data_IF_887585503542
#
_entry.id   IF_887585503542
#
_cell.length_a   1.000
_cell.length_b   1.000
_cell.length_c   1.000
_cell.angle_alpha   90.00
_cell.angle_beta   90.00
_cell.angle_gamma   90.00
#
_symmetry.space_group_name_H-M   'P 1'
#
loop_
_entity.id
_entity.type
_entity.pdbx_description
1 polymer ?
#
# COMPACT_ATOMS: atom_id res chain seq x y z
N UNK A 1 7.97 3.98 30.30
CA UNK A 1 8.63 4.58 28.67
C UNK A 1 8.62 3.45 27.96
N UNK A 2 7.92 2.97 26.78
CA UNK A 2 7.52 1.84 26.10
C UNK A 2 8.86 1.53 25.60
N UNK A 3 10.14 0.57 26.23
CA UNK A 3 10.94 -0.44 25.76
C UNK A 3 10.04 -1.59 25.05
N UNK A 4 9.89 -1.89 23.74
CA UNK A 4 9.23 -2.72 23.25
C UNK A 4 10.38 -3.32 21.40
N UNK A 5 11.19 -3.75 21.62
CA UNK A 5 12.16 -3.79 20.56
C UNK A 5 12.63 -5.12 21.03
N UNK A 6 12.90 -6.12 19.77
CA UNK A 6 12.19 -6.54 18.34
C UNK A 6 11.48 -8.25 18.90
N UNK A 7 10.21 -8.20 18.23
CA UNK A 7 9.83 -9.67 17.95
C UNK A 7 9.85 -10.01 16.63
N UNK A 8 10.28 -9.56 15.51
CA UNK A 8 9.82 -9.46 14.11
C UNK A 8 11.24 -10.05 13.54
N UNK A 9 12.18 -9.88 13.93
CA UNK A 9 13.51 -10.13 13.21
C UNK A 9 13.44 -11.82 13.04
N UNK A 10 13.09 -12.60 14.05
CA UNK A 10 13.21 -13.87 13.88
C UNK A 10 12.17 -14.22 13.31
N UNK A 11 10.89 -14.17 12.89
CA UNK A 11 9.55 -14.24 12.54
C UNK A 11 9.89 -13.91 10.88
N UNK A 12 10.46 -12.75 10.80
CA UNK A 12 10.96 -12.48 8.83
C UNK A 12 12.00 -13.51 8.44
N UNK A 13 12.68 -14.41 9.03
CA UNK A 13 13.93 -15.24 8.90
C UNK A 13 12.88 -16.93 8.51
N UNK A 14 12.09 -17.05 9.27
CA UNK A 14 10.94 -18.14 9.12
C UNK A 14 10.05 -18.25 8.07
N UNK A 15 9.49 -16.87 7.71
CA UNK A 15 8.81 -16.63 6.42
C UNK A 15 9.26 -16.97 5.33
N UNK A 16 8.74 -17.74 4.41
CA UNK A 16 8.85 -18.11 3.44
C UNK A 16 8.96 -16.32 2.28
N UNK A 17 10.17 -16.47 1.44
CA UNK A 17 10.26 -15.12 1.35
C UNK A 17 9.30 -14.48 -0.13
N UNK A 18 8.05 -15.40 -0.71
CA UNK A 18 7.20 -15.04 -0.98
C UNK A 18 5.78 -14.37 -0.02
N UNK A 19 6.16 -14.85 0.81
CA UNK A 19 5.00 -14.75 1.82
C UNK A 19 5.49 -13.21 2.80
N UNK A 20 5.36 -12.30 2.65
CA UNK A 20 4.97 -10.63 3.75
C UNK A 20 4.78 -10.86 4.81
N UNK A 21 5.15 -10.91 5.54
CA UNK A 21 4.53 -10.41 7.48
C UNK A 21 3.55 -9.36 7.19
N UNK A 22 2.46 -9.69 8.49
CA UNK A 22 1.55 -9.46 8.36
C UNK A 22 1.53 -7.67 8.27
N UNK A 23 2.77 -7.31 9.14
CA UNK A 23 3.09 -6.09 9.14
C UNK A 23 3.36 -5.02 7.61
N UNK A 24 4.51 -5.89 7.12
CA UNK A 24 4.42 -5.67 5.63
C UNK A 24 3.35 -4.99 4.73
N UNK A 25 2.70 -6.35 5.22
CA UNK A 25 1.56 -6.49 4.20
C UNK A 25 0.63 -4.75 4.49
N UNK A 26 0.41 -5.00 5.93
CA UNK A 26 -0.58 -3.36 6.38
C UNK A 26 0.83 -2.35 5.92
N UNK A 27 1.73 -2.28 5.85
CA UNK A 27 2.22 -1.02 5.03
C UNK A 27 2.44 -0.87 3.84
N UNK A 28 2.27 -2.04 3.53
CA UNK A 28 2.52 -1.42 1.50
C UNK A 28 0.72 -1.61 1.39
N UNK A 29 -0.47 -1.97 1.66
CA UNK A 29 -1.50 -1.34 1.99
C UNK A 29 -2.03 0.28 1.93
N UNK A 30 -1.35 0.43 3.19
CA UNK A 30 -1.54 1.86 3.77
C UNK A 30 -0.70 2.75 2.74
N UNK A 31 0.16 2.32 1.95
CA UNK A 31 1.43 3.00 1.01
C UNK A 31 0.30 3.24 -0.43
N UNK A 32 -0.10 1.81 -0.51
CA UNK A 32 -0.86 1.83 -1.87
C UNK A 32 -2.81 2.46 -1.70
N UNK A 33 -2.90 2.51 -0.66
CA UNK A 33 -4.40 3.65 -0.45
C UNK A 33 -4.21 4.87 0.05
N UNK A 34 -2.42 5.21 0.12
CA UNK A 34 -1.99 6.60 0.16
C UNK A 34 -1.85 7.17 -1.16
N UNK A 35 -1.72 6.51 -2.09
CA UNK A 35 -0.92 6.64 -3.35
C UNK A 35 -2.49 6.47 -4.27
N UNK A 36 -3.09 5.74 -3.88
CA UNK A 36 -4.76 5.68 -4.79
C UNK A 36 -5.59 7.42 -4.37
N UNK A 37 -5.15 7.52 -2.98
CA UNK A 37 -6.03 8.57 -2.28
C UNK A 37 -4.99 9.93 -3.50
N UNK A 38 -3.76 9.77 -3.91
CA UNK A 38 -3.40 10.88 -3.90
C UNK A 38 -3.70 11.56 -5.91
N UNK A 39 -3.90 10.10 -6.63
CA UNK A 39 -3.92 10.12 -7.61
C UNK A 39 -5.96 10.57 -8.01
N UNK A 40 -6.54 10.27 -6.82
CA UNK A 40 -7.76 10.70 -6.31
C UNK A 40 -8.24 11.99 -6.28
N UNK A 41 -7.62 12.70 -5.97
CA UNK A 41 -7.74 14.12 -5.12
C UNK A 41 -8.36 14.90 -5.86
N UNK A 42 -8.36 14.84 -7.09
CA UNK A 42 -9.22 16.10 -7.77
C UNK A 42 -11.35 15.64 -7.53
N UNK A 43 -11.05 14.37 -7.51
CA UNK A 43 -12.07 13.67 -7.67
C UNK A 43 -12.76 13.74 -6.11
N UNK A 44 -12.11 13.88 -5.02
CA UNK A 44 -12.19 14.44 -3.80
C UNK A 44 -12.69 15.56 -3.37
N UNK A 45 -11.89 16.70 -4.27
CA UNK A 45 -11.93 17.87 -4.41
C UNK A 45 -13.24 17.81 -5.11
N UNK A 46 -13.56 17.82 -5.79
CA UNK A 46 -15.40 17.76 -6.46
C UNK A 46 -16.05 17.64 -5.54
N UNK A 47 -15.78 16.35 -5.27
CA UNK A 47 -17.19 16.12 -4.17
C UNK A 47 -17.08 16.52 -2.56
N UNK A 48 -16.04 17.27 -2.03
CA UNK A 48 -16.42 17.68 -0.20
C UNK A 48 -16.68 19.30 -1.13
N UNK A 49 -16.62 19.63 -2.40
CA UNK A 49 -17.09 21.17 -3.22
C UNK A 49 -18.32 21.28 -2.78
N UNK A 50 -19.26 19.91 -3.49
CA UNK A 50 -20.37 19.23 -3.70
C UNK A 50 -21.14 19.19 -2.08
N UNK A 51 -20.50 18.51 -1.35
CA UNK A 51 -20.89 18.59 -0.10
C UNK A 51 -21.15 19.80 0.45
N UNK A 52 -19.88 20.55 0.62
CA UNK A 52 -20.06 22.27 0.98
C UNK A 52 -21.32 23.02 0.60
N UNK A 53 -21.65 22.98 -0.50
CA UNK A 53 -22.73 23.51 -1.49
C UNK A 53 -24.22 23.01 -0.91
N UNK A 54 -24.66 21.64 -0.61
CA UNK A 54 -25.27 21.08 -0.28
C UNK A 54 -25.62 20.19 0.95
N UNK A 55 -25.84 20.62 2.08
CA UNK A 55 -25.92 20.54 3.51
C UNK A 55 -27.16 19.18 3.68
N UNK A 56 -28.37 19.21 3.33
CA UNK A 56 -29.88 18.72 3.43
C UNK A 56 -29.70 17.68 1.86
N UNK A 57 -29.59 17.97 0.95
CA UNK A 57 -30.01 17.48 -0.52
C UNK A 57 -28.43 17.08 -1.29
N UNK A 58 -27.15 16.68 -0.39
CA UNK A 58 -26.58 15.56 -0.96
C UNK A 58 -25.92 14.79 -1.51
N UNK A 59 -27.09 14.11 -1.04
CA UNK A 59 -27.17 12.70 -1.50
C UNK A 59 -27.98 12.60 -3.11
N UNK A 60 -28.42 13.36 -3.28
CA UNK A 60 -29.02 13.07 -4.83
C UNK A 60 -28.14 14.36 -5.51
N UNK A 61 -27.83 15.52 -5.24
CA UNK A 61 -27.22 16.40 -5.75
C UNK A 61 -25.66 16.03 -5.98
N UNK A 62 -25.10 15.58 -5.36
CA UNK A 62 -23.33 15.07 -5.32
C UNK A 62 -23.26 13.50 -5.69
N UNK A 63 -24.41 13.27 -6.05
CA UNK A 63 -24.31 11.32 -6.69
C UNK A 63 -23.30 11.41 -8.13
N UNK A 64 -23.64 12.60 -8.80
CA UNK A 64 -22.20 12.42 -10.15
C UNK A 64 -20.44 12.44 -9.45
N UNK A 65 -20.46 13.28 -8.84
CA UNK A 65 -19.04 13.74 -8.36
C UNK A 65 -18.66 12.38 -7.19
N UNK A 66 -19.83 12.25 -6.16
CA UNK A 66 -19.72 10.57 -5.69
C UNK A 66 -18.89 9.38 -6.49
N UNK A 67 -19.90 9.18 -7.86
CA UNK A 67 -19.54 8.47 -8.38
C UNK A 67 -18.26 8.20 -9.38
N UNK A 68 -17.71 9.23 -9.70
CA UNK A 68 -16.13 9.38 -10.23
C UNK A 68 -15.51 9.07 -9.42
N UNK A 69 -15.58 9.64 -7.82
CA UNK A 69 -14.64 9.35 -6.68
C UNK A 69 -14.62 7.81 -6.33
N UNK A 70 -15.49 7.28 -6.66
CA UNK A 70 -16.11 5.62 -6.50
C UNK A 70 -15.22 5.03 -7.44
N UNK A 71 -15.41 5.29 -8.68
CA UNK A 71 -14.79 4.74 -9.80
C UNK A 71 -13.23 4.79 -9.81
N UNK A 72 -12.88 6.11 -9.94
CA UNK A 72 -11.28 6.26 -9.54
C UNK A 72 -10.60 5.47 -8.37
N UNK A 73 -11.18 5.30 -7.27
CA UNK A 73 -10.53 4.64 -6.19
C UNK A 73 -10.79 3.23 -6.20
N UNK A 74 -11.74 2.82 -6.89
CA UNK A 74 -11.80 1.25 -7.52
C UNK A 74 -11.02 0.99 -8.55
N UNK A 75 -11.02 1.71 -9.75
CA UNK A 75 -9.75 1.70 -10.56
C UNK A 75 -8.43 1.37 -9.79
N UNK A 76 -8.00 2.88 -9.01
CA UNK A 76 -6.82 2.61 -8.63
C UNK A 76 -6.02 1.99 -7.60
N UNK A 77 -7.25 1.78 -6.52
CA UNK A 77 -7.29 0.82 -5.43
C UNK A 77 -7.49 -0.17 -5.06
N UNK A 78 -8.12 -1.05 -6.88
CA UNK A 78 -8.43 -2.33 -6.93
C UNK A 78 -7.73 -3.70 -6.49
N UNK A 79 -7.67 -4.42 -5.96
CA UNK A 79 -7.05 -5.79 -5.55
C UNK A 79 -5.82 -6.31 -6.65
N UNK A 80 -6.86 -6.20 -7.59
CA UNK A 80 -5.45 -6.67 -8.77
C UNK A 80 -4.17 -5.46 -8.29
N UNK A 81 -4.55 -4.16 -8.44
CA UNK A 81 -3.42 -3.24 -8.70
C UNK A 81 -2.55 -3.45 -7.50
N UNK A 82 -3.40 -4.21 -5.84
CA UNK A 82 -2.78 -4.17 -4.99
C UNK A 82 -1.85 -5.30 -5.46
N UNK A 83 -1.96 -6.74 -5.91
CA UNK A 83 -1.49 -8.03 -6.13
C UNK A 83 -0.07 -7.82 -6.82
N UNK A 84 -0.17 -6.69 -7.98
CA UNK A 84 0.96 -6.29 -8.91
C UNK A 84 2.31 -5.77 -7.65
N UNK A 85 1.28 -4.81 -7.04
CA UNK A 85 2.48 -3.84 -5.86
C UNK A 85 3.19 -4.45 -5.05
N UNK A 86 2.62 -6.10 -4.73
CA UNK A 86 2.88 -6.70 -3.96
C UNK A 86 4.03 -7.87 -5.10
N UNK A 87 3.59 -8.58 -5.48
CA UNK A 87 4.79 -9.01 -6.48
C UNK A 87 5.91 -8.54 -6.71
N UNK A 88 6.14 -7.23 -7.26
CA UNK A 88 6.81 -6.32 -7.20
C UNK A 88 7.64 -5.98 -5.85
N UNK A 89 6.96 -5.73 -4.68
CA UNK A 89 8.09 -5.81 -3.61
C UNK A 89 8.66 -7.21 -3.20
N UNK A 90 8.02 -8.00 -3.49
CA UNK A 90 8.63 -10.00 -2.88
C UNK A 90 9.76 -9.99 -4.00
N UNK A 91 9.95 -8.95 -5.26
CA UNK A 91 11.09 -9.30 -6.36
C UNK A 91 12.08 -8.45 -5.81
N UNK A 92 11.53 -7.36 -4.93
CA UNK A 92 12.54 -6.72 -4.47
C UNK A 92 13.77 -7.09 -3.11
N UNK A 93 12.70 -7.66 -2.03
CA UNK A 93 13.22 -8.38 -1.58
C UNK A 93 14.26 -9.93 -1.69
N UNK A 94 13.59 -10.77 -3.23
CA UNK A 94 14.56 -11.48 -3.24
C UNK A 94 15.83 -11.25 -4.09
N UNK A 95 15.64 -10.05 -4.51
CA UNK A 95 16.81 -9.19 -5.23
C UNK A 95 17.62 -9.07 -4.06
N UNK A 96 17.59 -8.19 -3.03
CA UNK A 96 18.04 -7.76 -1.48
C UNK A 96 18.84 -9.15 -1.35
N UNK A 97 17.75 -10.08 -1.17
CA UNK A 97 18.66 -10.83 -0.26
C UNK A 97 19.96 -11.74 -0.95
N UNK A 98 19.71 -11.65 -2.78
CA UNK A 98 20.76 -12.35 -3.17
C UNK A 98 21.92 -11.31 -3.36
N UNK A 99 21.83 -10.38 -3.41
CA UNK A 99 22.86 -9.07 -2.43
C UNK A 99 23.87 -9.29 -1.39
N UNK A 100 22.94 -9.64 -1.06
CA UNK A 100 23.49 -9.67 0.90
C UNK A 100 23.96 -11.24 1.02
N UNK A 101 23.53 -12.62 0.02
CA UNK A 101 24.41 -13.45 0.17
C UNK A 101 25.39 -13.62 -0.88
N UNK A 102 25.34 -13.14 -1.90
CA UNK A 102 26.88 -12.55 -2.33
C UNK A 102 28.11 -11.86 -2.00
N UNK A 103 27.86 -10.60 -1.37
CA UNK A 103 28.70 -10.19 -0.28
C UNK A 103 28.95 -10.93 0.54
N UNK A 104 27.93 -12.15 1.17
CA UNK A 104 28.72 -12.97 2.43
C UNK A 104 29.49 -13.69 1.98
N UNK A 105 29.03 -14.20 0.86
CA UNK A 105 29.75 -15.56 0.20
C UNK A 105 30.85 -14.69 -0.42
N UNK A 106 31.19 -13.43 -0.77
CA UNK A 106 32.73 -12.83 -1.11
C UNK A 106 33.43 -12.36 0.39
N UNK A 107 32.58 -12.20 1.54
CA UNK A 107 33.07 -11.86 2.79
C UNK A 107 34.17 -13.06 3.47
N UNK A 108 33.59 -14.48 3.22
CA UNK A 108 33.59 -15.76 3.88
C UNK A 108 34.76 -16.38 3.23
N UNK A 109 34.69 -15.73 1.91
CA UNK A 109 36.15 -16.79 0.87
C UNK A 109 37.47 -15.72 1.07
N UNK A 110 37.46 -14.72 2.02
CA UNK A 110 39.19 -13.10 2.31
C UNK A 110 39.06 -14.54 3.86
#
# INVERSE_FOLDING_TARGET
MSDKKPENEEELKKNPIWMLSPMEEKALLKEHQAWAEKQCEKQYDAFALCCKSFTWSFPWKCNGPKQDLIDCVGEKGSPAMFQKLREEYIDKKIEKKRKEEAEAAAAAGK
#
